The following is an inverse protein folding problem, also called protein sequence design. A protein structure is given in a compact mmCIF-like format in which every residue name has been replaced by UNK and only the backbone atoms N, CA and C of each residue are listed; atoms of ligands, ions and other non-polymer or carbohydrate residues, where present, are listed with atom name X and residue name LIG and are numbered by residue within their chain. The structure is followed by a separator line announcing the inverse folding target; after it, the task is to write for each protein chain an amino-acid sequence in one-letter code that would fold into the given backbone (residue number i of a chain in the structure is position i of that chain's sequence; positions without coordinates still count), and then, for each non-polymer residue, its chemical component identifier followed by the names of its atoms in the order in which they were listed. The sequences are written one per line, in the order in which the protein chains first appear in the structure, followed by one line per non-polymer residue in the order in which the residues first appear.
data_IF_588486359759
#
_entry.id   IF_588486359759
#
_cell.length_a   1.000
_cell.length_b   1.000
_cell.length_c   1.000
_cell.angle_alpha   90.00
_cell.angle_beta   90.00
_cell.angle_gamma   90.00
#
_symmetry.space_group_name_H-M   'P 1'
#
loop_
_entity.id
_entity.type
_entity.pdbx_description
1 polymer ?
#
# COMPACT_ATOMS: atom_id res chain seq x y z
N UNK A 1 0.64 51.72 51.75
CA UNK A 1 0.66 50.81 50.83
C UNK A 1 -0.37 50.03 49.97
N UNK A 2 -0.73 51.16 48.83
CA UNK A 2 -1.86 50.99 48.72
C UNK A 2 -2.04 49.98 46.73
N UNK A 3 -2.28 48.64 46.96
CA UNK A 3 -2.62 47.75 46.13
C UNK A 3 -3.46 48.09 44.71
N UNK A 4 -2.84 48.54 43.74
CA UNK A 4 -3.93 48.62 42.54
C UNK A 4 -3.85 47.42 41.60
N UNK A 5 -5.28 47.27 41.00
CA UNK A 5 -5.51 46.38 40.57
C UNK A 5 -5.69 46.64 39.19
N UNK A 6 -5.47 45.85 37.94
CA UNK A 6 -5.25 46.39 36.25
C UNK A 6 -6.81 46.11 36.25
N UNK A 7 -7.50 46.80 35.36
CA UNK A 7 -8.77 46.21 34.44
C UNK A 7 -9.16 45.68 33.97
N UNK A 8 -10.23 44.92 33.73
CA UNK A 8 -10.45 44.12 32.65
C UNK A 8 -11.06 44.94 31.69
N UNK A 9 -10.96 44.34 30.33
CA UNK A 9 -10.90 44.84 28.75
C UNK A 9 -12.36 44.32 28.20
N UNK A 10 -13.39 44.69 27.96
CA UNK A 10 -14.06 44.07 27.50
C UNK A 10 -14.09 43.93 26.04
N UNK A 11 -14.51 42.44 25.62
CA UNK A 11 -14.34 42.64 24.11
C UNK A 11 -15.90 43.38 23.78
N UNK A 12 -16.15 43.63 22.68
CA UNK A 12 -16.82 44.26 21.65
C UNK A 12 -17.33 43.00 20.30
N UNK A 13 -18.22 42.79 20.95
CA UNK A 13 -19.23 41.92 19.88
C UNK A 13 -18.89 41.96 18.64
N UNK A 14 -18.32 41.38 17.44
CA UNK A 14 -18.42 41.84 16.42
C UNK A 14 -20.04 41.17 15.36
N UNK A 15 -20.32 42.38 14.18
CA UNK A 15 -21.63 42.03 13.78
C UNK A 15 -21.38 40.68 12.98
N UNK A 16 -22.46 40.87 12.34
CA UNK A 16 -23.24 39.52 11.50
C UNK A 16 -22.57 39.88 10.21
N UNK A 17 -21.68 38.78 9.40
CA UNK A 17 -21.20 38.29 8.27
C UNK A 17 -22.56 38.41 7.19
N UNK A 18 -22.65 39.14 6.36
CA UNK A 18 -23.53 39.17 5.25
C UNK A 18 -22.91 38.29 4.04
N UNK A 19 -23.36 37.01 3.91
CA UNK A 19 -23.32 36.62 2.94
C UNK A 19 -23.45 36.67 1.43
N UNK A 20 -23.09 37.93 1.06
CA UNK A 20 -23.62 38.12 -0.73
C UNK A 20 -22.33 37.89 -1.37
N UNK A 21 -22.23 37.17 -2.11
CA UNK A 21 -21.46 36.91 -3.99
C UNK A 21 -20.26 37.57 -4.16
N UNK A 22 -19.46 36.85 -3.76
CA UNK A 22 -18.28 37.26 -4.19
C UNK A 22 -18.15 36.39 -5.68
N UNK A 23 -17.92 37.65 -6.66
CA UNK A 23 -16.83 36.95 -7.89
C UNK A 23 -15.82 36.38 -7.90
N UNK A 24 -15.74 35.01 -8.09
CA UNK A 24 -14.22 34.44 -8.03
C UNK A 24 -13.54 34.57 -9.21
N UNK A 25 -12.32 35.17 -9.29
CA UNK A 25 -11.71 35.06 -10.31
C UNK A 25 -10.24 33.86 -10.37
N UNK A 26 -10.41 33.16 -11.82
CA UNK A 26 -8.86 32.45 -11.22
C UNK A 26 -8.17 32.25 -10.94
N UNK A 27 -7.92 31.40 -10.58
CA UNK A 27 -6.48 30.92 -10.16
C UNK A 27 -5.85 31.12 -8.58
N UNK A 28 -5.51 29.62 -7.91
CA UNK A 28 -5.06 29.32 -6.43
C UNK A 28 -5.44 29.00 -5.41
N UNK A 29 -6.04 27.78 -5.49
CA UNK A 29 -6.34 27.66 -3.61
C UNK A 29 -5.45 25.82 -3.56
N UNK A 30 -4.83 25.83 -2.08
CA UNK A 30 -4.09 24.94 -1.57
C UNK A 30 -5.16 23.68 -1.19
N UNK A 31 -4.35 22.29 -1.22
CA UNK A 31 -5.28 21.46 -0.48
C UNK A 31 -4.84 19.93 -0.25
N UNK A 32 -4.28 19.02 0.59
CA UNK A 32 -4.20 18.86 2.17
C UNK A 32 -5.26 17.57 1.88
N UNK A 33 -5.41 16.90 2.69
CA UNK A 33 -5.96 15.45 3.67
C UNK A 33 -7.16 15.53 3.76
N UNK A 34 -8.00 15.84 3.24
CA UNK A 34 -9.58 16.27 2.82
C UNK A 34 -9.93 15.40 1.50
N UNK A 35 -11.22 14.84 1.10
CA UNK A 35 -11.34 14.79 0.05
C UNK A 35 -10.90 15.45 -1.43
N UNK A 36 -10.34 14.23 -1.77
CA UNK A 36 -9.50 15.17 -2.99
C UNK A 36 -10.20 15.67 -4.02
N UNK A 37 -10.10 17.01 -4.37
CA UNK A 37 -10.66 17.79 -5.38
C UNK A 37 -10.17 17.33 -6.52
N UNK A 38 -10.94 16.74 -7.56
CA UNK A 38 -10.50 16.52 -8.57
C UNK A 38 -10.81 18.11 -9.60
N UNK A 39 -10.11 19.11 -9.77
CA UNK A 39 -10.91 20.48 -10.15
C UNK A 39 -10.04 20.25 -11.78
N UNK A 40 -10.81 20.37 -12.84
CA UNK A 40 -10.47 20.65 -14.01
C UNK A 40 -10.53 22.04 -14.03
N UNK A 41 -9.53 22.75 -14.23
CA UNK A 41 -8.60 23.85 -14.86
C UNK A 41 -6.75 23.60 -14.66
N UNK A 42 -6.08 24.89 -15.19
CA UNK A 42 -4.86 24.79 -16.21
C UNK A 42 -3.88 24.82 -15.04
N UNK A 43 -4.23 24.39 -13.80
CA UNK A 43 -2.88 23.94 -13.24
C UNK A 43 -3.50 22.57 -12.04
N UNK A 44 -3.25 21.63 -12.68
CA UNK A 44 -2.86 20.13 -11.20
C UNK A 44 -1.45 20.59 -10.61
N UNK A 45 -1.56 21.16 -9.41
CA UNK A 45 -0.13 21.40 -8.78
C UNK A 45 0.15 19.96 -7.95
N UNK A 46 1.37 19.01 -8.59
CA UNK A 46 1.24 18.10 -7.89
C UNK A 46 1.20 16.28 -8.47
N UNK A 47 1.46 15.36 -9.18
CA UNK A 47 1.33 14.03 -9.27
C UNK A 47 1.42 13.47 -7.41
N UNK A 48 0.09 13.88 -6.86
CA UNK A 48 0.13 13.32 -5.71
C UNK A 48 -0.24 11.92 -5.99
N UNK A 49 0.75 10.75 -5.54
CA UNK A 49 0.75 9.48 -5.45
C UNK A 49 0.13 9.11 -4.31
N UNK A 50 -1.23 8.72 -4.87
CA UNK A 50 -2.31 7.76 -3.69
C UNK A 50 -1.92 6.12 -3.31
N UNK A 51 -2.06 5.99 -1.83
CA UNK A 51 -1.38 4.69 -1.93
C UNK A 51 -2.20 4.07 -0.64
N UNK A 52 -3.01 3.06 -1.33
CA UNK A 52 -3.63 2.01 -0.79
C UNK A 52 -3.50 1.06 -0.58
N UNK A 53 -3.92 0.17 0.61
CA UNK A 53 -3.72 -1.20 0.83
C UNK A 53 -4.41 -1.97 -0.01
N UNK A 54 -3.68 -3.20 -0.07
CA UNK A 54 -4.86 -4.17 -0.93
C UNK A 54 -5.76 -4.76 -0.40
N UNK A 55 -6.96 -4.68 -1.43
CA UNK A 55 -8.22 -4.80 -1.11
C UNK A 55 -8.62 -3.33 -0.69
N UNK A 56 -8.36 -2.48 -0.38
CA UNK A 56 -8.76 -0.93 -0.03
C UNK A 56 -9.13 -0.21 -0.42
N UNK A 57 -10.25 0.80 -0.72
CA UNK A 57 -10.87 1.77 -1.36
C UNK A 57 -10.33 3.01 -1.28
N UNK A 58 -10.42 4.21 -2.32
CA UNK A 58 -10.34 5.47 -2.42
C UNK A 58 -11.22 5.97 -2.96
N UNK A 59 -11.43 6.91 -2.82
CA UNK A 59 -12.63 7.75 -3.32
C UNK A 59 -12.57 9.35 -3.96
N UNK A 60 -12.88 9.81 -4.62
CA UNK A 60 -12.65 11.00 -5.16
C UNK A 60 -13.94 11.72 -5.35
N UNK A 61 -14.10 12.81 -5.65
CA UNK A 61 -14.79 13.77 -5.75
C UNK A 61 -14.35 14.27 -7.25
N UNK A 62 -15.17 14.15 -8.15
CA UNK A 62 -15.54 15.19 -9.59
C UNK A 62 -15.60 16.38 -9.56
N UNK A 63 -15.57 17.00 -9.87
CA UNK A 63 -15.72 18.49 -10.14
C UNK A 63 -14.80 19.18 -11.48
N UNK A 64 -15.98 20.10 -12.44
CA UNK A 64 -16.09 20.62 -13.50
C UNK A 64 -16.78 21.53 -14.16
N UNK A 65 -17.07 21.41 -15.56
CA UNK A 65 -18.20 22.70 -16.18
C UNK A 65 -19.08 21.97 -15.77
N UNK A 66 -20.71 22.79 -15.87
CA UNK A 66 -21.73 22.12 -15.62
C UNK A 66 -22.63 21.16 -16.57
N UNK A 67 -23.00 20.24 -16.47
CA UNK A 67 -23.12 18.92 -17.63
C UNK A 67 -21.87 18.28 -18.30
N UNK A 68 -20.83 18.61 -17.89
CA UNK A 68 -19.47 17.99 -18.09
C UNK A 68 -19.97 16.45 -17.99
N UNK A 69 -19.08 15.79 -18.97
CA UNK A 69 -18.77 13.83 -19.07
C UNK A 69 -17.86 13.43 -18.90
N UNK A 70 -17.38 13.13 -17.48
CA UNK A 70 -15.67 12.26 -17.42
C UNK A 70 -15.87 11.11 -17.62
N UNK A 71 -14.76 10.28 -18.19
CA UNK A 71 -14.89 8.92 -18.40
C UNK A 71 -13.86 8.49 -17.82
N UNK A 72 -13.87 7.72 -16.93
CA UNK A 72 -12.15 6.68 -15.79
C UNK A 72 -12.01 5.41 -16.20
N UNK A 73 -10.80 5.15 -16.64
CA UNK A 73 -10.16 4.33 -16.84
C UNK A 73 -9.03 4.09 -15.80
N UNK A 74 -8.99 2.41 -15.70
CA UNK A 74 -7.74 1.78 -15.29
C UNK A 74 -6.60 1.10 -16.18
N UNK A 75 -5.42 1.70 -15.61
CA UNK A 75 -4.21 0.71 -16.23
C UNK A 75 -2.96 0.29 -15.55
N UNK A 76 -2.89 -0.95 -15.44
CA UNK A 76 -1.87 -1.49 -14.53
C UNK A 76 -0.35 -0.83 -14.98
N UNK A 77 0.41 -0.55 -14.25
CA UNK A 77 1.90 -0.05 -14.71
C UNK A 77 2.24 -1.30 -14.27
N UNK A 78 2.92 -1.98 -16.00
CA UNK A 78 4.03 -3.22 -16.07
C UNK A 78 5.25 -2.97 -14.59
N UNK A 79 5.76 -4.27 -14.04
CA UNK A 79 6.89 -4.43 -13.21
C UNK A 79 6.97 -3.59 -12.29
N UNK A 80 5.40 -3.14 -11.39
CA UNK A 80 5.52 -2.87 -10.43
C UNK A 80 4.78 -3.30 -9.44
N UNK A 81 5.34 -2.88 -7.59
CA UNK A 81 4.90 -3.91 -6.39
C UNK A 81 5.93 -4.82 -5.96
N UNK A 82 6.92 -4.90 -6.76
CA UNK A 82 7.84 -6.27 -6.56
C UNK A 82 7.40 -7.68 -7.76
N UNK A 83 6.66 -7.22 -8.58
CA UNK A 83 6.19 -8.20 -9.82
C UNK A 83 6.97 -7.82 -11.23
N UNK A 84 8.21 -8.76 -11.43
CA UNK A 84 9.11 -8.09 -12.66
C UNK A 84 8.44 -9.45 -13.59
N UNK A 85 7.81 -9.76 -14.23
CA UNK A 85 7.12 -10.97 -15.44
C UNK A 85 6.43 -10.51 -16.12
N UNK A 86 6.55 -8.97 -17.27
CA UNK A 86 6.17 -8.77 -17.69
C UNK A 86 4.98 -8.40 -18.25
N UNK A 87 4.54 -7.99 -19.19
CA UNK A 87 3.37 -6.83 -19.76
C UNK A 87 2.40 -7.68 -20.19
N UNK A 88 1.67 -8.51 -19.55
CA UNK A 88 0.27 -9.24 -19.57
C UNK A 88 -0.59 -8.39 -18.90
N UNK A 89 -1.43 -6.96 -20.04
CA UNK A 89 -1.37 -5.91 -19.61
C UNK A 89 -2.85 -5.92 -19.16
N UNK A 90 -3.11 -6.90 -19.42
CA UNK A 90 -5.14 -7.76 -19.38
C UNK A 90 -5.50 -8.11 -18.35
N UNK A 91 -4.82 -8.45 -16.96
CA UNK A 91 -5.39 -9.00 -15.89
C UNK A 91 -6.68 -8.14 -15.21
N UNK A 92 -7.74 -7.94 -14.91
CA UNK A 92 -8.48 -7.20 -14.76
C UNK A 92 -8.59 -7.45 -12.76
N UNK A 93 -7.50 -8.70 -12.45
CA UNK A 93 -7.55 -8.87 -11.28
C UNK A 93 -6.56 -8.13 -10.56
N UNK A 94 -5.75 -7.04 -11.36
CA UNK A 94 -4.24 -6.68 -11.10
C UNK A 94 -4.81 -5.40 -11.01
N UNK A 95 -5.66 -4.38 -11.77
CA UNK A 95 -5.62 -3.11 -12.04
C UNK A 95 -6.78 -2.68 -10.81
N UNK A 96 -7.87 -3.55 -10.27
CA UNK A 96 -9.12 -3.09 -9.26
C UNK A 96 -10.38 -2.82 -10.20
N UNK A 97 -11.22 -1.78 -9.66
CA UNK A 97 -12.36 -1.83 -10.00
C UNK A 97 -12.66 -0.41 -9.51
N UNK A 98 -13.12 0.64 -10.61
CA UNK A 98 -13.50 2.31 -10.31
C UNK A 98 -14.81 2.24 -10.55
N UNK A 99 -16.08 2.60 -9.68
CA UNK A 99 -17.23 2.78 -9.72
C UNK A 99 -17.83 4.46 -9.75
N UNK A 100 -18.48 5.14 -10.08
CA UNK A 100 -18.86 5.05 -11.41
C UNK A 100 -17.99 5.27 -12.52
N UNK A 101 -17.78 4.46 -13.79
CA UNK A 101 -16.50 5.01 -14.92
C UNK A 101 -16.84 5.96 -15.83
N UNK A 102 -18.31 5.93 -15.66
CA UNK A 102 -18.52 7.44 -16.09
C UNK A 102 -19.93 8.53 -15.24
N UNK A 103 -18.84 9.99 -15.05
CA UNK A 103 -19.82 10.72 -14.04
C UNK A 103 -20.13 12.03 -15.60
N UNK A 104 -21.50 11.81 -14.98
CA UNK A 104 -22.23 12.93 -15.51
C UNK A 104 -22.17 14.33 -14.36
N UNK A 105 -21.44 15.26 -14.31
CA UNK A 105 -21.57 16.81 -13.81
C UNK A 105 -22.80 16.86 -13.64
N UNK A 106 -23.68 17.39 -12.43
CA UNK A 106 -24.66 18.26 -12.49
C UNK A 106 -24.61 19.62 -13.27
N UNK A 107 -25.70 20.37 -13.57
CA UNK A 107 -26.22 21.21 -14.50
C UNK A 107 -25.92 22.84 -13.24
N UNK A 108 -25.62 22.82 -12.30
CA UNK A 108 -25.16 23.95 -11.30
C UNK A 108 -23.98 23.81 -10.53
N UNK A 109 -23.10 24.55 -9.67
CA UNK A 109 -22.55 24.16 -8.68
C UNK A 109 -23.46 24.10 -7.33
N UNK A 110 -22.50 23.82 -6.42
CA UNK A 110 -21.37 22.98 -6.49
C UNK A 110 -21.26 21.57 -6.98
N UNK A 111 -20.52 21.22 -7.71
CA UNK A 111 -20.24 19.75 -8.41
C UNK A 111 -19.62 18.93 -6.98
N UNK A 112 -20.38 17.94 -6.46
CA UNK A 112 -18.77 16.58 -6.17
C UNK A 112 -19.68 15.23 -6.03
N UNK A 113 -19.31 14.74 -7.54
CA UNK A 113 -20.03 13.59 -7.47
C UNK A 113 -19.14 12.38 -7.24
N UNK A 114 -19.23 11.73 -6.61
CA UNK A 114 -18.35 10.92 -6.25
C UNK A 114 -17.82 9.53 -6.88
N UNK A 115 -16.21 9.41 -7.45
CA UNK A 115 -16.03 7.89 -7.83
C UNK A 115 -15.36 7.16 -6.70
N UNK A 116 -15.52 5.68 -6.55
CA UNK A 116 -14.57 4.74 -5.87
C UNK A 116 -13.79 3.74 -6.46
N UNK A 117 -12.41 4.09 -6.45
CA UNK A 117 -11.76 2.92 -6.43
C UNK A 117 -11.47 1.73 -5.47
N UNK A 118 -11.32 0.39 -5.94
CA UNK A 118 -11.20 -0.68 -5.20
C UNK A 118 -10.14 -1.18 -5.75
N UNK A 119 -9.28 -1.32 -4.57
CA UNK A 119 -7.68 -2.31 -4.89
C UNK A 119 -7.90 -3.30 -4.92
N UNK A 120 -7.23 -4.12 -5.90
CA UNK A 120 -6.79 -5.25 -6.21
C UNK A 120 -6.41 -6.36 -4.48
N UNK A 121 -6.42 -7.48 -4.67
CA UNK A 121 -5.48 -7.86 -3.93
C UNK A 121 -3.93 -8.00 -3.68
N UNK A 122 -3.54 -7.63 -4.92
CA UNK A 122 -2.77 -7.41 -5.75
C UNK A 122 -1.69 -6.34 -5.44
N UNK A 123 -0.14 -6.42 -4.74
CA UNK A 123 0.04 -4.95 -5.17
C UNK A 123 1.22 -4.31 -6.09
N UNK A 124 0.87 -2.80 -6.44
CA UNK A 124 1.69 -2.76 -7.40
C UNK A 124 1.30 -1.22 -8.32
N UNK A 125 1.50 -0.65 -9.08
CA UNK A 125 0.79 0.23 -8.98
C UNK A 125 -0.54 0.34 -10.09
N UNK A 126 -1.09 1.48 -10.98
CA UNK A 126 -2.24 1.63 -11.29
C UNK A 126 -2.20 3.24 -11.68
N UNK A 127 -2.55 3.71 -12.98
CA UNK A 127 -2.69 4.86 -13.51
C UNK A 127 -4.22 4.59 -13.94
N UNK A 128 -5.11 5.88 -12.78
CA UNK A 128 -5.82 6.63 -13.39
C UNK A 128 -6.32 7.49 -14.08
N UNK A 129 -6.93 7.05 -14.90
CA UNK A 129 -7.14 8.01 -16.30
C UNK A 129 -8.48 8.25 -16.46
N UNK A 130 -8.66 9.96 -16.10
CA UNK A 130 -9.70 10.61 -16.70
C UNK A 130 -9.77 11.23 -18.24
N UNK A 131 -10.72 11.12 -18.60
CA UNK A 131 -10.81 11.55 -20.21
C UNK A 131 -12.38 12.56 -19.83
N UNK A 132 -12.55 13.91 -20.26
CA UNK A 132 -13.58 14.48 -20.74
C UNK A 132 -13.96 14.37 -22.13
N UNK A 133 -15.08 15.27 -22.44
CA UNK A 133 -15.81 15.52 -23.85
C UNK A 133 -14.50 16.29 -24.76
N UNK A 134 -13.61 16.52 -24.12
CA UNK A 134 -12.54 17.72 -25.01
C UNK A 134 -10.95 16.91 -24.47
N UNK A 135 -10.25 17.21 -25.59
CA UNK A 135 -9.18 16.14 -25.68
C UNK A 135 -8.42 16.40 -24.29
N UNK A 136 -8.65 16.37 -23.82
CA UNK A 136 -7.85 16.69 -21.95
C UNK A 136 -8.15 15.35 -21.69
N UNK A 137 -6.88 14.76 -20.67
CA UNK A 137 -6.52 13.14 -20.17
C UNK A 137 -5.95 13.96 -18.92
N UNK A 138 -6.29 13.50 -17.93
CA UNK A 138 -5.73 13.69 -16.31
C UNK A 138 -5.48 12.37 -16.21
N UNK A 139 -4.19 11.82 -15.83
CA UNK A 139 -3.67 10.93 -15.50
C UNK A 139 -3.15 10.98 -13.96
N UNK A 140 -3.59 10.09 -13.07
CA UNK A 140 -3.37 9.87 -11.27
C UNK A 140 -2.49 8.16 -11.06
N UNK A 141 -1.50 8.17 -10.13
CA UNK A 141 -0.43 6.95 -10.04
C UNK A 141 -1.04 6.61 -9.01
N UNK A 142 -1.32 5.34 -8.34
CA UNK A 142 -2.48 5.06 -7.40
C UNK A 142 -1.02 3.85 -7.34
N UNK A 143 -0.41 3.57 -5.92
CA UNK A 143 0.06 2.69 -5.07
C UNK A 143 -0.72 1.81 -4.37
N UNK A 144 -0.98 0.48 -4.58
CA UNK A 144 -1.31 -0.28 -4.12
C UNK A 144 -0.07 -1.09 -3.07
N UNK A 145 -0.27 -0.47 -1.90
CA UNK A 145 1.04 -1.48 -0.96
C UNK A 145 0.80 -1.34 0.37
N UNK A 146 1.42 -2.37 1.13
CA UNK A 146 1.73 -2.71 2.63
C UNK A 146 2.57 -1.48 3.36
N UNK A 147 2.49 -0.90 4.31
CA UNK A 147 2.83 -0.16 4.87
C UNK A 147 3.95 -0.39 5.68
N UNK A 148 4.84 -0.34 5.94
CA UNK A 148 5.99 -0.74 7.14
C UNK A 148 6.80 -1.85 7.08
N UNK A 149 6.78 -2.00 5.44
CA UNK A 149 7.68 -3.43 5.20
C UNK A 149 8.66 -2.64 5.11
N UNK A 150 9.91 -3.60 5.67
CA UNK A 150 11.23 -3.30 5.21
C UNK A 150 11.63 -4.51 5.16
N UNK A 151 13.19 -4.40 4.16
CA UNK A 151 14.03 -5.26 3.81
C UNK A 151 14.87 -6.39 5.37
N UNK A 152 14.62 -7.45 5.08
CA UNK A 152 15.13 -8.90 5.93
C UNK A 152 16.54 -8.49 5.45
N UNK A 153 17.65 -8.13 6.55
CA UNK A 153 18.80 -8.40 6.40
C UNK A 153 19.76 -9.44 6.51
N UNK A 154 20.73 -9.91 5.81
CA UNK A 154 21.33 -11.40 5.97
C UNK A 154 22.04 -10.82 7.15
N UNK A 155 22.56 -11.94 7.73
CA UNK A 155 23.54 -11.90 8.64
C UNK A 155 24.84 -13.34 9.17
N UNK A 156 25.13 -13.33 10.11
CA UNK A 156 25.94 -15.00 10.13
C UNK A 156 25.33 -15.92 10.22
N UNK A 157 24.04 -15.86 11.31
CA UNK A 157 22.70 -16.63 11.89
C UNK A 157 21.46 -16.70 10.94
N UNK A 158 21.72 -15.77 9.93
CA UNK A 158 20.78 -15.54 9.19
C UNK A 158 21.03 -15.28 7.68
N UNK A 159 20.40 -16.78 6.70
CA UNK A 159 20.68 -16.46 5.30
C UNK A 159 19.59 -16.52 4.79
N UNK A 160 19.70 -15.39 3.64
CA UNK A 160 18.54 -15.56 2.33
C UNK A 160 18.90 -16.24 1.14
N UNK A 161 17.84 -17.36 0.10
CA UNK A 161 18.20 -17.79 -0.93
C UNK A 161 18.62 -16.68 -1.89
N UNK A 162 19.56 -16.95 -2.69
CA UNK A 162 18.90 -15.97 -4.00
C UNK A 162 17.35 -15.46 -4.89
N UNK A 163 17.68 -14.05 -5.03
CA UNK A 163 16.60 -13.77 -5.73
C UNK A 163 16.39 -14.20 -6.95
N UNK A 164 14.93 -14.44 -7.76
CA UNK A 164 15.31 -14.39 -9.18
C UNK A 164 14.50 -13.47 -9.79
N UNK A 165 15.02 -13.44 -11.22
CA UNK A 165 14.66 -12.45 -12.30
C UNK A 165 13.31 -12.18 -11.61
N UNK A 166 12.20 -12.76 -11.98
CA UNK A 166 10.96 -12.00 -11.44
C UNK A 166 10.17 -11.74 -9.93
N UNK A 167 11.31 -12.27 -9.46
CA UNK A 167 11.22 -11.28 -8.06
C UNK A 167 12.55 -10.88 -7.47
N UNK A 168 13.40 -10.06 -8.00
CA UNK A 168 14.59 -9.25 -7.26
C UNK A 168 14.52 -8.56 -5.76
N UNK A 169 13.41 -8.88 -5.63
CA UNK A 169 13.57 -8.18 -4.35
C UNK A 169 12.25 -8.71 -3.16
N UNK A 170 12.72 -10.09 -2.93
CA UNK A 170 11.50 -11.34 -2.27
C UNK A 170 11.72 -11.04 -0.95
N UNK A 171 12.43 -10.59 -0.09
CA UNK A 171 12.79 -10.59 1.58
C UNK A 171 12.39 -9.69 2.00
N UNK A 172 10.95 -9.36 2.51
CA UNK A 172 10.62 -8.20 3.30
C UNK A 172 9.40 -8.19 3.87
N UNK A 173 9.59 -8.21 5.42
CA UNK A 173 8.79 -8.10 6.62
C UNK A 173 8.21 -7.38 7.55
N UNK A 174 7.45 -7.17 8.44
CA UNK A 174 7.18 -5.89 9.40
C UNK A 174 8.39 -5.90 10.16
N UNK A 175 8.47 -4.89 10.77
CA UNK A 175 9.79 -5.14 11.91
C UNK A 175 9.87 -5.86 13.04
N UNK A 176 8.15 -6.36 13.12
CA UNK A 176 8.39 -7.40 14.57
C UNK A 176 8.82 -9.09 14.14
N UNK A 177 8.42 -8.49 12.40
CA UNK A 177 8.54 -10.27 11.96
C UNK A 177 9.81 -10.47 11.99
N UNK A 178 10.59 -9.26 11.86
CA UNK A 178 11.86 -9.13 11.54
C UNK A 178 12.63 -9.44 12.42
N UNK A 179 12.48 -8.86 13.70
CA UNK A 179 12.88 -9.24 15.22
C UNK A 179 12.52 -10.61 15.63
N UNK A 180 11.58 -10.89 15.41
CA UNK A 180 11.15 -12.53 15.99
C UNK A 180 12.33 -13.52 15.00
N UNK A 181 12.28 -13.70 13.47
CA UNK A 181 13.24 -14.28 12.72
C UNK A 181 14.75 -13.97 13.06
N UNK A 182 15.30 -12.64 13.51
CA UNK A 182 16.72 -12.49 13.99
C UNK A 182 16.82 -13.36 15.40
N UNK A 183 15.98 -13.22 16.18
CA UNK A 183 16.03 -14.19 17.61
C UNK A 183 15.81 -15.27 17.28
N UNK A 184 14.96 -16.37 16.20
CA UNK A 184 14.72 -17.38 15.87
C UNK A 184 15.95 -18.19 15.31
N UNK A 185 16.74 -17.28 14.50
CA UNK A 185 18.23 -17.15 13.90
C UNK A 185 19.39 -17.69 14.82
N UNK A 186 19.45 -16.47 15.38
CA UNK A 186 20.28 -16.38 16.99
C UNK A 186 20.55 -17.56 17.75
N UNK A 187 19.14 -18.11 17.86
CA UNK A 187 18.70 -19.41 18.84
C UNK A 187 19.85 -20.76 17.99
N UNK A 188 18.65 -20.79 16.96
CA UNK A 188 19.49 -21.71 16.25
C UNK A 188 20.51 -22.06 15.95
N UNK A 189 21.21 -21.19 15.46
CA UNK A 189 23.00 -21.04 15.30
C UNK A 189 23.35 -21.12 16.14
N UNK A 190 23.12 -20.66 17.87
CA UNK A 190 23.92 -21.17 18.80
C UNK A 190 23.60 -23.04 19.11
N UNK A 191 22.69 -23.23 18.98
CA UNK A 191 22.39 -24.50 19.03
C UNK A 191 22.79 -25.99 17.88
N UNK A 192 23.03 -25.17 16.87
CA UNK A 192 23.34 -26.41 15.80
C UNK A 192 24.98 -25.33 14.61
N UNK A 193 25.24 -24.81 15.23
CA UNK A 193 26.25 -23.75 14.13
C UNK A 193 26.16 -23.72 12.96
N UNK A 194 24.67 -23.48 12.11
CA UNK A 194 24.49 -23.42 11.12
C UNK A 194 23.69 -22.28 10.95
N UNK A 195 23.08 -21.58 10.45
CA UNK A 195 22.18 -20.38 10.01
C UNK A 195 21.19 -21.09 9.38
N UNK A 196 20.32 -19.82 9.85
CA UNK A 196 18.59 -20.67 8.96
C UNK A 196 18.48 -19.66 7.73
N UNK A 197 18.02 -20.60 6.81
CA UNK A 197 17.89 -19.64 5.24
C UNK A 197 16.66 -19.33 4.87
N UNK A 198 16.20 -18.20 5.09
CA UNK A 198 14.92 -17.58 4.27
C UNK A 198 15.07 -18.36 3.03
N UNK A 199 13.77 -18.55 2.28
CA UNK A 199 13.28 -19.14 0.83
C UNK A 199 12.52 -18.01 0.54
N UNK A 200 11.46 -17.83 1.09
CA UNK A 200 10.41 -16.57 0.27
C UNK A 200 10.01 -16.11 1.55
N UNK A 201 9.55 -14.50 1.15
CA UNK A 201 8.66 -13.54 2.89
C UNK A 201 7.85 -12.76 1.45
N UNK A 202 7.56 -11.60 1.97
CA UNK A 202 7.04 -10.28 1.49
C UNK A 202 8.05 -10.22 0.25
N UNK A 203 6.90 -9.41 -0.93
CA UNK A 203 7.64 -8.68 -1.52
C UNK A 203 7.79 -7.20 -1.13
N UNK A 204 8.37 -6.50 -1.48
CA UNK A 204 8.83 -5.00 -1.57
C UNK A 204 7.39 -4.23 -0.96
N UNK A 205 6.18 -4.06 -1.53
CA UNK A 205 4.96 -3.94 -1.73
C UNK A 205 4.52 -4.59 -0.88
N UNK A 206 4.42 -5.96 -0.63
CA UNK A 206 3.34 -7.11 -0.35
C UNK A 206 2.81 -7.39 -1.10
N UNK A 207 1.57 -8.12 -0.77
CA UNK A 207 -0.17 -7.88 -1.20
C UNK A 207 0.65 -9.69 -1.99
N UNK A 208 -0.44 -10.05 -2.84
CA UNK A 208 -0.46 -11.43 -2.81
C UNK A 208 0.83 -11.85 -4.25
N UNK A 209 1.58 -12.93 -3.68
CA UNK A 209 2.57 -12.96 -4.61
C UNK A 209 2.53 -14.20 -5.83
N UNK A 210 1.23 -15.04 -5.59
CA UNK A 210 0.71 -15.77 -6.76
C UNK A 210 0.26 -14.93 -7.28
N UNK A 211 -0.27 -14.54 -8.76
CA UNK A 211 -1.57 -14.06 -8.94
C UNK A 211 -2.43 -14.52 -9.71
N UNK A 212 -1.49 -15.99 -10.60
CA UNK A 212 -2.08 -16.88 -11.72
C UNK A 212 -2.87 -18.17 -10.48
N UNK A 213 -2.27 -18.09 -9.16
CA UNK A 213 -3.30 -19.07 -8.44
C UNK A 213 -2.30 -20.47 -8.74
N UNK A 214 -1.56 -20.76 -9.40
CA UNK A 214 -0.91 -21.89 -9.58
C UNK A 214 0.19 -22.02 -9.11
N UNK A 215 0.22 -21.41 -7.80
CA UNK A 215 1.14 -21.44 -6.94
C UNK A 215 0.06 -22.54 -5.79
N UNK A 216 0.94 -23.79 -5.56
CA UNK A 216 0.04 -24.41 -4.33
C UNK A 216 -0.04 -23.58 -3.09
N UNK A 217 -0.80 -23.91 -2.08
CA UNK A 217 -0.82 -23.66 -0.30
C UNK A 217 0.70 -23.99 -0.02
N UNK A 218 0.89 -23.12 0.73
CA UNK A 218 0.19 -22.05 1.62
C UNK A 218 0.96 -20.88 0.66
N UNK A 219 1.41 -20.21 -0.63
CA UNK A 219 2.15 -19.14 -0.60
C UNK A 219 1.19 -17.83 -1.28
N UNK A 220 -0.23 -18.22 -0.95
CA UNK A 220 -1.26 -16.84 -0.22
C UNK A 220 -0.85 -16.27 0.55
N UNK A 221 -0.47 -17.11 1.58
CA UNK A 221 -0.09 -16.31 2.82
C UNK A 221 0.93 -15.00 2.98
N UNK A 222 1.88 -14.62 2.41
CA UNK A 222 3.23 -13.80 2.24
C UNK A 222 2.93 -12.87 1.54
N UNK A 223 1.43 -12.06 2.07
CA UNK A 223 1.26 -10.42 2.01
C UNK A 223 1.32 -10.11 2.64
N UNK A 224 1.47 -9.68 4.45
CA UNK A 224 1.81 -8.59 4.89
C UNK A 224 3.20 -8.56 5.43
N UNK A 225 3.97 -9.35 5.29
CA UNK A 225 5.41 -9.34 5.59
C UNK A 225 5.21 -10.19 7.33
N UNK A 226 4.10 -10.68 7.69
CA UNK A 226 4.01 -11.44 9.13
C UNK A 226 4.25 -13.31 8.38
N UNK A 227 4.82 -13.38 7.34
CA UNK A 227 5.49 -14.64 6.96
C UNK A 227 6.35 -14.77 6.81
N UNK A 228 7.22 -15.96 6.31
CA UNK A 228 8.59 -16.51 5.78
C UNK A 228 8.66 -17.83 5.68
N UNK A 229 8.98 -18.95 4.57
CA UNK A 229 9.41 -19.59 4.69
C UNK A 229 10.90 -20.03 5.05
N UNK A 230 10.96 -21.10 5.71
CA UNK A 230 12.27 -21.20 5.75
C UNK A 230 12.71 -22.55 5.45
N UNK A 231 13.86 -22.97 4.88
CA UNK A 231 14.16 -23.61 4.40
C UNK A 231 14.50 -25.21 5.10
N UNK A 232 14.00 -26.53 5.05
CA UNK A 232 14.32 -27.34 5.79
C UNK A 232 14.68 -28.84 5.61
N UNK A 233 14.93 -28.28 3.68
CA UNK A 233 15.78 -29.97 3.31
C UNK A 233 17.53 -30.43 3.67
N UNK A 234 17.84 -29.17 4.25
CA UNK A 234 19.34 -29.79 4.44
C UNK A 234 19.39 -29.86 6.54
N UNK A 235 18.17 -29.42 7.15
CA UNK A 235 18.15 -30.17 8.43
C UNK A 235 18.24 -31.37 8.95
N UNK A 236 19.01 -31.65 9.64
CA UNK A 236 18.89 -33.43 10.55
C UNK A 236 17.52 -33.35 11.47
N UNK A 237 17.38 -34.15 12.02
CA UNK A 237 16.01 -34.60 12.29
C UNK A 237 15.89 -33.71 13.52
N UNK A 238 17.46 -33.62 14.32
CA UNK A 238 18.00 -33.06 15.70
C UNK A 238 17.93 -31.08 15.29
N UNK A 239 18.34 -30.98 14.10
CA UNK A 239 18.61 -29.59 13.64
C UNK A 239 16.85 -29.18 13.31
N UNK A 240 15.95 -29.75 12.79
CA UNK A 240 14.84 -29.86 12.81
C UNK A 240 13.82 -29.43 14.49
N UNK A 241 14.23 -30.22 15.22
CA UNK A 241 13.87 -30.16 16.75
C UNK A 241 14.23 -29.15 17.62
N UNK A 242 15.43 -28.40 17.33
CA UNK A 242 16.53 -27.24 17.95
C UNK A 242 15.38 -26.08 16.61
N UNK A 243 15.25 -26.22 15.76
CA UNK A 243 14.59 -24.98 15.01
C UNK A 243 13.27 -24.67 15.54
N UNK A 244 12.51 -25.92 15.63
CA UNK A 244 11.19 -25.73 16.62
C UNK A 244 11.11 -25.08 17.51
N UNK A 245 11.91 -25.60 18.54
CA UNK A 245 12.21 -24.52 19.74
C UNK A 245 12.82 -23.38 19.54
N UNK A 246 13.44 -22.95 18.96
CA UNK A 246 13.61 -21.87 18.70
C UNK A 246 12.86 -20.78 17.36
N UNK A 247 12.12 -21.36 16.56
CA UNK A 247 10.64 -20.70 16.47
C UNK A 247 9.91 -20.26 17.43
N UNK A 248 9.64 -21.18 18.40
CA UNK A 248 8.43 -21.21 19.02
C UNK A 248 9.07 -20.34 20.67
N UNK A 249 9.98 -20.45 20.45
CA UNK A 249 11.20 -19.28 22.10
C UNK A 249 10.61 -18.11 21.16
N UNK A 250 10.61 -17.51 20.07
CA UNK A 250 10.66 -16.07 19.45
C UNK A 250 9.31 -16.38 19.25
N UNK A 251 8.44 -16.90 19.56
CA UNK A 251 6.82 -16.56 19.46
C UNK A 251 6.97 -16.39 18.67
N UNK A 252 7.28 -17.48 17.24
CA UNK A 252 6.59 -17.91 15.76
C UNK A 252 5.45 -18.91 15.77
N UNK A 253 4.65 -19.15 14.89
CA UNK A 253 4.00 -20.27 15.34
C UNK A 253 4.85 -21.14 13.76
N UNK A 254 4.74 -21.97 13.69
CA UNK A 254 5.54 -23.04 12.52
C UNK A 254 4.54 -24.18 12.20
N UNK A 255 4.36 -23.97 10.89
CA UNK A 255 3.70 -25.47 9.74
C UNK A 255 4.67 -26.13 8.88
N UNK A 256 4.76 -27.41 9.17
CA UNK A 256 5.48 -27.96 8.18
C UNK A 256 4.80 -28.52 7.49
N UNK A 257 5.31 -27.99 5.60
CA UNK A 257 4.68 -28.02 4.65
C UNK A 257 5.85 -29.02 3.98
N UNK A 258 6.16 -30.20 4.40
CA UNK A 258 7.11 -30.92 3.87
C UNK A 258 8.53 -30.57 3.21
N UNK A 259 8.81 -29.60 2.49
CA UNK A 259 9.77 -29.70 1.64
C UNK A 259 9.99 -28.13 2.09
N UNK A 260 9.82 -27.23 3.04
CA UNK A 260 10.26 -26.38 4.02
C UNK A 260 9.36 -25.96 5.28
N UNK A 261 9.70 -25.18 5.66
CA UNK A 261 8.89 -24.62 7.32
C UNK A 261 8.34 -23.01 6.73
N UNK A 262 7.04 -22.89 6.93
CA UNK A 262 5.85 -22.20 7.04
C UNK A 262 5.89 -21.12 8.48
N UNK A 263 6.32 -20.18 8.98
CA UNK A 263 6.08 -19.10 9.86
C UNK A 263 5.64 -18.05 9.79
N UNK A 264 5.02 -17.65 10.99
CA UNK A 264 3.94 -16.67 11.12
C UNK A 264 4.47 -15.91 12.41
N UNK A 265 4.82 -14.47 11.99
CA UNK A 265 4.77 -14.13 13.63
C UNK A 265 3.90 -13.32 14.21
#
# INVERSE_FOLDING_TARGET
MKKTNPAKKNRKYSKPINLNQGVFSSDAIIVSLTPVKLTIGDGFEEKEIKQVVPGGALTWYANGPPGGTLTINLERVPDSGGHFHGSNTNDPLVVGAISPTTIVLPSSYPQNVPATYTASETCGSVRLIVRTAKPSVIEHLIEIMIQGLQPIQSSSCLKLKTPTAAHPSPYWATQTMIEKLNHCAAAYNQATNKPLTITDASLQWGGRFDLNQDWGPPHKEHRNGNQADIRSNDMTADDKQKFLKAATDAGLTVLDESNHWHVRG
#
